data_IF_682480735734
#
_entry.id   IF_682480735734
#
_cell.length_a   1.000
_cell.length_b   1.000
_cell.length_c   1.000
_cell.angle_alpha   90.00
_cell.angle_beta   90.00
_cell.angle_gamma   90.00
#
_symmetry.space_group_name_H-M   'P 1'
#
loop_
_entity.id
_entity.type
_entity.pdbx_description
1 polymer ?
#
# COMPACT_ATOMS: atom_id res chain seq x y z
N UNK A 1 -6.09 32.26 7.14
CA UNK A 1 -5.77 30.82 7.23
C UNK A 1 -6.25 30.37 8.23
N UNK A 2 -7.09 29.42 8.16
CA UNK A 2 -7.93 28.38 9.73
C UNK A 2 -6.96 27.42 9.56
N UNK A 3 -7.18 27.19 10.49
CA UNK A 3 -6.02 26.60 11.71
C UNK A 3 -6.62 24.52 11.95
N UNK A 4 -8.17 24.45 10.80
CA UNK A 4 -8.53 23.30 10.56
C UNK A 4 -7.83 22.53 9.64
N UNK A 5 -6.96 22.81 8.91
CA UNK A 5 -6.31 22.22 8.01
C UNK A 5 -5.26 21.71 7.94
N UNK A 6 -4.32 21.76 9.51
CA UNK A 6 -3.57 21.81 9.61
C UNK A 6 -3.86 19.99 10.74
N UNK A 7 -4.88 19.55 11.30
CA UNK A 7 -5.43 18.53 11.11
C UNK A 7 -5.52 17.06 10.78
N UNK A 8 -5.85 17.01 9.13
CA UNK A 8 -5.96 16.11 8.22
C UNK A 8 -4.44 16.31 7.88
N UNK A 9 -3.39 16.77 7.64
CA UNK A 9 -2.10 16.44 7.31
C UNK A 9 -1.36 15.54 8.14
N UNK A 10 -1.51 15.24 9.86
CA UNK A 10 -1.39 14.65 10.74
C UNK A 10 -1.64 13.00 11.01
N UNK A 11 -2.55 12.75 10.66
CA UNK A 11 -3.07 11.64 10.53
C UNK A 11 -2.77 9.91 9.76
N UNK A 12 -2.13 10.67 8.35
CA UNK A 12 -1.40 9.73 7.54
C UNK A 12 -0.10 9.33 7.87
N UNK A 13 1.04 10.19 9.00
CA UNK A 13 1.76 9.98 9.32
C UNK A 13 1.84 8.94 10.88
N UNK A 14 1.05 8.52 11.43
CA UNK A 14 0.18 7.54 12.63
C UNK A 14 0.11 6.61 12.36
N UNK A 15 -0.48 6.13 11.42
CA UNK A 15 -0.91 4.93 10.85
C UNK A 15 0.65 3.59 10.26
N UNK A 16 2.10 4.17 10.25
CA UNK A 16 2.98 4.14 10.02
C UNK A 16 3.73 3.38 10.83
N UNK A 17 3.22 4.35 12.32
CA UNK A 17 4.28 3.73 14.10
C UNK A 17 3.87 2.88 14.33
N UNK A 18 2.59 2.07 14.65
CA UNK A 18 2.18 1.37 15.22
C UNK A 18 2.42 -0.49 15.38
N UNK A 19 3.78 -0.37 14.39
CA UNK A 19 4.05 -1.74 13.78
C UNK A 19 5.39 -2.36 14.72
N UNK A 20 5.87 -1.13 15.36
CA UNK A 20 7.47 -1.57 16.11
C UNK A 20 7.37 -2.09 17.26
N UNK A 21 5.78 -2.30 17.74
CA UNK A 21 5.78 -3.24 19.08
C UNK A 21 5.37 -4.36 18.85
N UNK A 22 5.04 -5.04 17.85
CA UNK A 22 4.44 -6.11 17.67
C UNK A 22 5.83 -7.14 16.73
N UNK A 23 6.76 -6.82 16.16
CA UNK A 23 7.74 -7.71 16.48
C UNK A 23 8.46 -8.66 17.59
N UNK A 24 8.39 -8.05 18.36
CA UNK A 24 8.91 -8.55 19.92
C UNK A 24 7.95 -9.30 20.41
N UNK A 25 6.61 -9.29 20.38
CA UNK A 25 5.39 -9.96 20.30
C UNK A 25 5.17 -11.15 19.89
N UNK A 26 5.40 -11.14 18.26
CA UNK A 26 5.43 -12.33 17.55
C UNK A 26 6.84 -13.48 17.40
N UNK A 27 7.48 -13.27 17.94
CA UNK A 27 8.59 -14.10 18.82
C UNK A 27 8.32 -14.68 19.73
N UNK A 28 7.91 -13.85 20.56
CA UNK A 28 7.70 -14.69 22.24
C UNK A 28 6.47 -15.64 21.99
N UNK A 29 4.98 -14.91 21.19
CA UNK A 29 4.38 -15.98 21.06
C UNK A 29 4.16 -17.20 19.95
N UNK A 30 5.03 -17.36 19.43
CA UNK A 30 5.38 -18.05 18.61
C UNK A 30 7.03 -19.22 19.27
N UNK A 31 7.29 -18.55 20.53
CA UNK A 31 8.44 -19.55 21.41
C UNK A 31 7.51 -19.98 22.62
N UNK A 32 6.22 -19.19 23.01
CA UNK A 32 5.17 -19.89 23.95
C UNK A 32 4.00 -21.35 23.32
N UNK A 33 3.75 -21.02 22.39
CA UNK A 33 3.24 -22.11 21.29
C UNK A 33 4.29 -23.17 21.04
N UNK A 34 5.76 -22.74 21.09
CA UNK A 34 6.52 -24.04 20.93
C UNK A 34 6.80 -24.63 22.51
N UNK A 35 7.27 -23.66 23.55
CA UNK A 35 7.01 -24.38 24.53
C UNK A 35 5.56 -25.18 25.25
N UNK A 36 4.72 -25.20 24.85
CA UNK A 36 3.46 -25.77 24.94
C UNK A 36 3.25 -26.74 24.18
N UNK A 37 3.91 -26.93 22.80
CA UNK A 37 4.03 -28.35 22.16
C UNK A 37 5.05 -28.92 22.40
N UNK A 38 6.57 -28.57 23.31
CA UNK A 38 7.73 -29.30 23.79
C UNK A 38 7.89 -29.92 24.69
N UNK A 39 6.54 -29.57 25.98
CA UNK A 39 6.34 -30.65 26.79
C UNK A 39 5.96 -32.16 26.67
N UNK A 40 5.47 -32.70 25.46
CA UNK A 40 5.26 -33.94 24.93
C UNK A 40 6.50 -34.47 23.52
N UNK A 41 6.63 -35.67 24.04
CA UNK A 41 7.83 -35.99 22.55
C UNK A 41 8.73 -35.29 22.63
N UNK A 42 9.86 -36.47 23.04
CA UNK A 42 11.35 -36.29 22.99
C UNK A 42 11.39 -37.47 21.73
N UNK A 43 12.12 -36.85 20.96
CA UNK A 43 12.53 -36.99 19.79
C UNK A 43 13.55 -36.56 19.21
N UNK A 44 14.79 -37.13 18.63
CA UNK A 44 15.74 -36.58 18.08
C UNK A 44 15.62 -36.16 16.73
N UNK A 45 15.87 -34.83 16.54
CA UNK A 45 15.64 -33.83 15.18
C UNK A 45 15.83 -32.87 15.12
N UNK A 46 16.95 -31.96 15.39
CA UNK A 46 16.98 -30.64 14.93
C UNK A 46 15.64 -30.10 13.44
N UNK A 47 15.00 -29.25 13.62
CA UNK A 47 14.16 -28.63 13.26
C UNK A 47 15.62 -28.20 12.47
N UNK A 48 16.33 -28.93 11.53
CA UNK A 48 16.80 -27.56 10.00
C UNK A 48 16.33 -26.47 9.50
N UNK A 49 16.77 -25.94 9.96
CA UNK A 49 15.87 -24.00 9.79
C UNK A 49 15.84 -24.24 8.23
N UNK A 50 15.44 -24.77 7.13
CA UNK A 50 15.61 -25.07 6.02
C UNK A 50 16.40 -23.27 6.13
N UNK A 51 17.61 -23.36 5.74
CA UNK A 51 17.92 -22.32 5.10
C UNK A 51 16.80 -21.42 4.40
N UNK A 52 16.49 -20.02 4.59
CA UNK A 52 14.87 -19.75 4.06
C UNK A 52 15.66 -19.28 2.85
N UNK A 53 15.72 -19.49 1.84
CA UNK A 53 16.26 -19.95 0.33
C UNK A 53 15.79 -18.62 -0.35
N UNK A 54 16.72 -17.53 -0.14
CA UNK A 54 16.60 -16.08 -0.37
C UNK A 54 15.69 -16.16 -1.47
N UNK A 55 14.37 -15.72 -2.11
CA UNK A 55 13.99 -16.05 -3.21
C UNK A 55 14.36 -15.13 -3.85
N UNK A 56 14.24 -14.81 -5.37
CA UNK A 56 14.69 -13.92 -6.23
C UNK A 56 13.93 -12.81 -6.11
N UNK A 57 14.03 -11.59 -6.11
CA UNK A 57 13.34 -9.96 -6.25
C UNK A 57 12.12 -10.18 -7.41
N UNK A 58 12.15 -10.34 -8.26
CA UNK A 58 11.47 -10.87 -9.82
C UNK A 58 10.73 -12.27 -9.64
N UNK A 59 9.86 -12.76 -8.73
CA UNK A 59 9.60 -13.97 -8.29
C UNK A 59 8.25 -14.04 -9.00
N UNK A 60 7.77 -14.98 -8.65
CA UNK A 60 6.08 -15.31 -9.30
C UNK A 60 5.13 -14.14 -8.58
N UNK A 61 5.30 -14.30 -7.75
CA UNK A 61 4.42 -13.93 -6.40
C UNK A 61 4.23 -12.42 -6.59
N UNK A 62 5.91 -11.67 -6.50
CA UNK A 62 5.98 -10.05 -6.67
C UNK A 62 5.61 -9.74 -8.18
N UNK A 63 5.91 -10.51 -8.92
CA UNK A 63 5.46 -9.68 -10.85
C UNK A 63 3.68 -9.82 -10.48
N UNK A 64 3.08 -10.69 -9.72
CA UNK A 64 1.36 -10.43 -8.99
C UNK A 64 1.49 -9.25 -8.80
N UNK A 65 1.75 -8.88 -7.57
CA UNK A 65 1.62 -8.00 -6.55
C UNK A 65 2.28 -7.15 -7.21
N UNK A 66 2.91 -6.44 -8.15
CA UNK A 66 3.36 -5.38 -8.62
C UNK A 66 2.70 -5.32 -10.17
N UNK A 67 2.01 -6.08 -10.69
CA UNK A 67 0.98 -6.42 -11.72
C UNK A 67 -0.36 -5.68 -10.88
N UNK A 68 -0.62 -6.16 -9.93
CA UNK A 68 -1.56 -5.72 -9.35
C UNK A 68 -1.78 -4.01 -8.81
N UNK A 69 -0.63 -3.81 -8.35
CA UNK A 69 -0.14 -2.13 -7.86
C UNK A 69 -0.40 -1.30 -9.09
N UNK A 70 0.16 -1.71 -10.52
CA UNK A 70 0.04 -1.65 -12.11
C UNK A 70 -1.53 -1.07 -12.05
N UNK A 71 -2.25 -2.61 -12.43
CA UNK A 71 -3.72 -2.30 -12.28
C UNK A 71 -4.90 -1.32 -11.03
N UNK A 72 -3.70 -1.08 -10.08
CA UNK A 72 -4.38 -0.12 -9.35
C UNK A 72 -4.62 1.28 -9.18
N UNK A 73 -3.49 1.33 -9.61
CA UNK A 73 -3.18 2.92 -9.93
C UNK A 73 -3.61 3.07 -11.70
N UNK A 74 -3.87 2.48 -12.45
CA UNK A 74 -4.80 2.39 -13.46
C UNK A 74 -6.16 2.74 -13.47
N UNK A 75 -6.32 2.04 -12.58
CA UNK A 75 -7.64 2.05 -11.91
C UNK A 75 -7.96 3.90 -11.28
N UNK A 76 -6.90 3.91 -10.89
CA UNK A 76 -7.19 5.63 -9.69
C UNK A 76 -7.14 6.50 -10.77
N UNK A 77 -6.40 6.24 -11.71
CA UNK A 77 -6.37 7.43 -12.68
C UNK A 77 -7.68 7.66 -13.35
N UNK A 78 -8.37 6.20 -14.05
CA UNK A 78 -9.56 6.34 -15.05
C UNK A 78 -10.45 6.53 -13.96
N UNK A 79 -11.07 6.41 -12.42
CA UNK A 79 -11.43 7.02 -11.58
C UNK A 79 -11.41 8.76 -11.25
N UNK A 80 -10.00 8.69 -11.27
CA UNK A 80 -10.16 10.54 -11.07
C UNK A 80 -10.62 11.27 -12.29
N UNK A 81 -10.52 10.47 -13.31
CA UNK A 81 -10.77 11.23 -14.68
C UNK A 81 -11.65 11.29 -14.89
N UNK A 82 -12.68 10.33 -14.43
CA UNK A 82 -14.69 10.06 -14.43
C UNK A 82 -14.99 11.32 -13.27
N UNK A 83 -14.11 11.22 -12.33
CA UNK A 83 -14.66 12.27 -11.10
C UNK A 83 -14.40 13.81 -11.44
N UNK A 84 -13.26 14.19 -12.69
CA UNK A 84 -13.16 14.97 -12.91
C UNK A 84 -13.90 15.64 -14.04
N UNK A 85 -14.85 15.18 -14.56
CA UNK A 85 -15.94 14.89 -15.82
C UNK A 85 -16.84 15.20 -15.23
N UNK A 86 -17.39 14.39 -14.00
CA UNK A 86 -18.74 14.79 -13.10
C UNK A 86 -18.45 16.24 -12.21
N UNK A 87 -17.47 16.92 -12.53
CA UNK A 87 -17.93 18.79 -12.34
C UNK A 87 -16.80 18.84 -10.96
N UNK A 88 -15.95 17.43 -10.04
CA UNK A 88 -15.67 17.35 -8.96
C UNK A 88 -14.03 17.78 -9.18
N UNK A 89 -13.68 18.45 -8.25
CA UNK A 89 -11.89 18.80 -7.85
C UNK A 89 -11.80 17.40 -7.53
N UNK A 90 -10.37 17.20 -7.79
CA UNK A 90 -8.76 16.22 -6.90
C UNK A 90 -8.59 16.88 -5.44
N UNK A 91 -8.36 16.30 -4.76
CA UNK A 91 -7.71 16.50 -3.36
C UNK A 91 -6.43 16.88 -3.37
N UNK A 92 -5.56 15.62 -3.84
CA UNK A 92 -4.09 15.25 -3.20
C UNK A 92 -3.37 16.31 -4.33
N UNK A 93 -3.77 16.32 -5.66
CA UNK A 93 -2.83 16.73 -7.16
C UNK A 93 -3.39 18.17 -7.20
N UNK A 94 -3.13 18.92 -8.33
CA UNK A 94 -3.31 20.10 -8.85
C UNK A 94 -4.29 19.69 -10.30
N UNK A 95 -5.64 20.44 -10.39
CA UNK A 95 -6.46 19.75 -10.87
C UNK A 95 -5.66 20.00 -12.34
N UNK A 96 -5.07 21.00 -12.38
CA UNK A 96 -4.67 21.76 -14.13
C UNK A 96 -3.19 20.06 -14.53
N UNK A 97 -2.97 19.25 -13.47
CA UNK A 97 -2.38 18.36 -13.86
C UNK A 97 -2.59 17.11 -13.75
N UNK A 98 -4.14 16.91 -13.56
CA UNK A 98 -5.01 15.87 -13.90
C UNK A 98 -5.44 16.38 -14.86
N UNK A 99 -5.86 17.30 -15.22
CA UNK A 99 -6.50 17.77 -16.54
C UNK A 99 -5.12 17.58 -17.89
N UNK A 100 -4.35 17.41 -17.21
CA UNK A 100 -2.82 17.44 -18.27
C UNK A 100 -2.72 15.43 -18.20
N UNK A 101 -3.14 14.88 -19.04
CA UNK A 101 -3.31 13.33 -19.29
C UNK A 101 -1.81 12.82 -19.04
N UNK A 102 -1.15 13.27 -19.81
CA UNK A 102 0.51 12.96 -20.17
C UNK A 102 1.10 12.46 -18.72
N UNK A 103 0.90 14.10 -18.11
CA UNK A 103 1.61 14.80 -17.10
C UNK A 103 1.04 14.07 -15.71
N UNK A 104 -0.44 13.66 -15.65
CA UNK A 104 -1.19 12.87 -14.72
C UNK A 104 -0.57 11.09 -15.12
N UNK A 105 -0.60 10.88 -16.00
CA UNK A 105 0.10 9.20 -16.58
C UNK A 105 1.22 8.76 -15.48
N UNK A 106 2.34 9.86 -15.81
CA UNK A 106 3.32 10.16 -15.47
C UNK A 106 3.47 9.94 -14.20
N UNK A 107 2.63 10.25 -13.26
CA UNK A 107 2.78 10.56 -11.41
C UNK A 107 2.29 8.84 -11.52
N UNK A 108 1.50 8.95 -12.23
CA UNK A 108 0.84 7.41 -12.15
C UNK A 108 1.86 6.14 -12.29
N UNK A 109 2.87 6.30 -12.98
CA UNK A 109 3.65 5.42 -13.31
C UNK A 109 5.02 5.25 -12.58
N UNK A 110 5.21 6.93 -12.14
CA UNK A 110 5.89 7.29 -10.94
C UNK A 110 5.74 6.74 -9.69
N UNK A 111 4.32 6.56 -8.93
CA UNK A 111 3.98 6.06 -8.02
C UNK A 111 4.00 4.33 -7.90
N UNK A 112 3.95 3.96 -9.32
CA UNK A 112 3.87 2.56 -9.27
C UNK A 112 5.47 1.88 -9.25
N UNK A 113 6.11 3.00 -9.68
CA UNK A 113 7.70 2.52 -9.91
C UNK A 113 8.21 3.05 -8.15
N UNK A 114 7.89 3.56 -7.84
CA UNK A 114 8.36 4.25 -6.20
C UNK A 114 7.77 2.92 -5.70
N UNK A 115 6.78 2.61 -5.49
CA UNK A 115 6.15 1.26 -4.69
C UNK A 115 6.80 0.03 -5.21
N UNK A 116 7.41 -0.08 -6.53
CA UNK A 116 8.18 -0.97 -6.79
C UNK A 116 9.48 -1.04 -6.15
N UNK A 117 10.28 0.17 -5.86
CA UNK A 117 11.48 0.42 -5.51
C UNK A 117 11.65 0.64 -3.74
N UNK A 118 10.49 0.66 -3.44
CA UNK A 118 10.57 0.27 -1.95
C UNK A 118 10.35 -0.89 -1.55
N UNK A 119 9.38 -1.52 -2.27
CA UNK A 119 9.69 -2.99 -2.03
C UNK A 119 11.03 -3.59 -2.43
N UNK A 120 11.96 -3.14 -3.12
CA UNK A 120 12.89 -3.79 -3.57
C UNK A 120 13.63 -3.72 -2.71
N UNK A 121 13.93 -2.04 -1.66
CA UNK A 121 14.49 -1.71 -0.32
C UNK A 121 14.53 -2.85 0.66
N UNK A 122 12.87 -3.02 1.07
CA UNK A 122 12.69 -4.09 1.56
C UNK A 122 13.57 -5.68 1.58
N UNK A 123 13.74 -5.75 0.10
CA UNK A 123 14.33 -7.42 0.02
C UNK A 123 15.64 -7.30 0.48
N UNK A 124 16.47 -5.88 -0.57
CA UNK A 124 17.77 -5.81 -0.73
C UNK A 124 18.18 -6.02 1.02
N UNK A 125 17.46 -5.35 2.01
CA UNK A 125 17.71 -5.30 3.46
C UNK A 125 16.98 -6.87 4.24
N UNK A 126 16.19 -7.67 3.24
CA UNK A 126 16.10 -9.36 3.92
C UNK A 126 14.75 -9.08 4.63
N UNK A 127 14.09 -8.37 4.32
CA UNK A 127 12.39 -7.75 4.87
C UNK A 127 11.77 -7.74 4.53
N UNK A 128 11.32 -9.33 4.31
CA UNK A 128 10.72 -9.72 3.25
C UNK A 128 8.69 -9.89 3.06
N UNK A 129 8.82 -9.74 4.73
CA UNK A 129 7.36 -9.63 5.27
C UNK A 129 7.10 -8.07 4.43
N UNK A 130 7.75 -6.53 4.94
CA UNK A 130 7.54 -5.75 4.26
C UNK A 130 7.13 -5.19 3.18
N UNK A 131 8.33 -6.56 2.07
CA UNK A 131 8.75 -6.25 0.72
C UNK A 131 7.31 -6.86 0.12
N UNK A 132 6.90 -7.90 0.30
CA UNK A 132 5.10 -8.08 -0.10
C UNK A 132 4.06 -7.06 0.56
N UNK A 133 3.92 -6.72 2.11
CA UNK A 133 3.07 -5.72 2.52
C UNK A 133 2.93 -4.70 2.10
N UNK A 134 4.13 -3.99 0.80
CA UNK A 134 4.17 -2.69 0.22
C UNK A 134 3.44 -2.80 -0.78
N UNK A 135 2.87 -3.89 -1.54
CA UNK A 135 1.94 -3.81 -2.97
C UNK A 135 0.88 -4.11 -2.11
N UNK A 136 0.30 -5.06 -1.23
CA UNK A 136 -1.00 -5.12 -0.42
C UNK A 136 -1.48 -3.72 0.25
N UNK A 137 -0.22 -2.69 0.63
CA UNK A 137 -0.85 -1.55 1.43
C UNK A 137 -1.29 -0.84 -0.03
N UNK A 138 -0.43 -0.72 -0.79
CA UNK A 138 -0.30 0.42 -2.04
C UNK A 138 -1.48 0.13 -2.86
N UNK A 139 -1.96 -1.08 -2.98
CA UNK A 139 -3.55 -1.48 -3.85
C UNK A 139 -4.14 -1.44 -3.07
N UNK A 140 -4.71 -1.94 -2.01
CA UNK A 140 -5.57 -1.08 -1.16
C UNK A 140 -5.85 0.29 -0.89
N UNK A 141 -5.08 0.94 -0.67
CA UNK A 141 -5.18 2.41 -0.22
C UNK A 141 -5.82 3.28 -1.88
N UNK A 142 -5.31 2.71 -3.06
CA UNK A 142 -5.64 3.26 -4.09
C UNK A 142 -6.82 2.97 -4.83
N UNK A 143 -7.26 1.57 -4.23
CA UNK A 143 -8.17 1.10 -4.88
C UNK A 143 -9.46 1.36 -4.25
N UNK A 144 -8.75 1.80 -2.52
CA UNK A 144 -10.18 2.41 -2.15
C UNK A 144 -10.27 3.63 -2.68
N UNK A 145 -9.48 4.59 -2.70
CA UNK A 145 -9.05 6.03 -3.24
C UNK A 145 -10.27 6.09 -4.61
N UNK A 146 -10.54 4.76 -5.81
CA UNK A 146 -11.03 4.81 -6.79
C UNK A 146 -12.12 4.25 -6.61
N UNK A 147 -12.91 3.73 -5.57
CA UNK A 147 -13.48 3.25 -5.13
C UNK A 147 -14.51 4.75 -4.23
N UNK A 148 -14.17 5.24 -3.94
CA UNK A 148 -14.19 6.74 -3.50
C UNK A 148 -14.91 7.42 -4.51
N UNK A 149 -13.84 7.77 -5.29
CA UNK A 149 -13.86 8.62 -6.42
C UNK A 149 -15.29 7.91 -7.42
N UNK A 150 -15.37 6.73 -7.54
CA UNK A 150 -16.67 5.97 -8.31
C UNK A 150 -18.24 6.30 -7.71
N UNK A 151 -17.92 6.45 -6.19
CA UNK A 151 -19.14 6.28 -5.22
C UNK A 151 -19.51 7.90 -5.25
N UNK A 152 -19.20 8.78 -5.53
CA UNK A 152 -19.43 10.31 -5.36
C UNK A 152 -20.15 10.58 -6.22
N UNK A 153 -21.38 11.76 -6.20
CA UNK A 153 -22.04 12.04 -6.70
C UNK A 153 -21.56 13.30 -7.88
N UNK A 154 -22.43 13.65 -8.87
CA UNK A 154 -22.15 14.20 -9.83
C UNK A 154 -22.07 15.47 -9.24
N UNK A 155 -21.41 16.74 -9.48
CA UNK A 155 -21.76 17.99 -8.59
C UNK A 155 -22.37 18.55 -9.81
N UNK A 156 -23.20 18.86 -9.17
CA UNK A 156 -24.30 20.40 -9.90
C UNK A 156 -23.84 21.55 -9.76
N UNK A 157 -23.99 22.53 -10.43
CA UNK A 157 -23.38 23.66 -10.21
C UNK A 157 -24.79 24.44 -9.31
N UNK A 158 -24.85 24.76 -8.54
CA UNK A 158 -25.22 26.03 -8.01
C UNK A 158 -26.15 26.66 -8.63
N UNK A 159 -26.94 27.08 -9.02
CA UNK A 159 -27.46 28.59 -10.12
C UNK A 159 -27.77 29.35 -9.06
N UNK A 160 -26.66 30.54 -8.91
CA UNK A 160 -27.35 31.39 -8.01
C UNK A 160 -28.11 32.51 -8.89
N UNK A 161 -29.47 32.51 -7.73
CA UNK A 161 -30.67 33.67 -8.09
C UNK A 161 -30.09 34.80 -8.65
#
# INVERSE_FOLDING_TARGET
MSLQKSRFLGLLIVLAGAGAGTARAQDAAKQEARRATEGAVASSGTPQESPSVAHHFVDKENRWLFAGVGAARTLDYFSTLNMRRRGRREIFLNNDLVDNHPAFAAIEAAATGTSIGVSYLFHRYGHHKLERCTSFVHIGLTTTGAVRNYCLKTAHRKTTP
#
